data_IF_201572272085
#
_entry.id   IF_201572272085
#
_cell.length_a   1.000
_cell.length_b   1.000
_cell.length_c   1.000
_cell.angle_alpha   90.00
_cell.angle_beta   90.00
_cell.angle_gamma   90.00
#
_symmetry.space_group_name_H-M   'P 1'
#
loop_
_entity.id
_entity.type
_entity.pdbx_description
1 polymer ?
#
# COMPACT_ATOMS: atom_id res chain seq x y z
N UNK A 1 -3.92 1.35 -19.31
CA UNK A 1 -4.28 2.17 -18.35
C UNK A 1 -5.00 0.77 -17.47
N UNK A 2 -5.51 0.61 -16.62
CA UNK A 2 -6.63 -0.67 -16.06
C UNK A 2 -7.85 -0.10 -15.78
N UNK A 3 -8.54 -1.04 -16.18
CA UNK A 3 -10.12 -0.92 -16.32
C UNK A 3 -10.92 -0.58 -14.67
N UNK A 4 -9.76 -1.52 -13.60
CA UNK A 4 -10.18 -0.53 -12.24
C UNK A 4 -10.22 0.40 -11.89
N UNK A 5 -8.55 1.22 -12.79
CA UNK A 5 -8.26 2.34 -12.04
C UNK A 5 -9.12 3.81 -12.99
N UNK A 6 -9.95 2.65 -14.64
CA UNK A 6 -10.18 4.03 -14.78
C UNK A 6 -11.75 4.27 -14.21
N UNK A 7 -12.57 3.01 -13.50
CA UNK A 7 -13.66 3.37 -12.16
C UNK A 7 -13.39 4.05 -11.73
N UNK A 8 -12.41 3.75 -10.88
CA UNK A 8 -12.57 4.81 -9.05
C UNK A 8 -12.11 6.25 -10.01
N UNK A 9 -11.20 6.79 -11.18
CA UNK A 9 -11.21 7.84 -11.71
C UNK A 9 -12.23 8.61 -12.23
N UNK A 10 -13.70 8.08 -13.07
CA UNK A 10 -14.62 8.42 -13.61
C UNK A 10 -15.58 9.08 -12.70
N UNK A 11 -15.87 10.12 -12.29
CA UNK A 11 -17.70 10.17 -12.05
C UNK A 11 -18.28 8.87 -12.64
N UNK A 12 -18.90 7.89 -11.50
CA UNK A 12 -19.26 7.22 -11.73
C UNK A 12 -20.92 7.62 -12.37
N UNK A 13 -21.34 6.34 -12.94
CA UNK A 13 -23.09 6.50 -13.71
C UNK A 13 -23.98 6.40 -12.62
N UNK A 14 -23.86 5.61 -12.22
CA UNK A 14 -24.69 4.65 -11.28
C UNK A 14 -25.00 5.65 -9.75
N UNK A 15 -26.22 6.18 -9.33
CA UNK A 15 -26.09 6.95 -7.82
C UNK A 15 -25.38 6.76 -6.99
N UNK A 16 -25.28 5.18 -6.47
CA UNK A 16 -24.28 5.37 -4.90
C UNK A 16 -23.17 5.15 -5.41
N UNK A 17 -22.78 4.57 -6.63
CA UNK A 17 -21.21 4.45 -7.02
C UNK A 17 -20.63 5.77 -6.93
N UNK A 18 -21.59 6.70 -7.78
CA UNK A 18 -20.82 8.33 -7.67
C UNK A 18 -20.32 8.88 -6.39
N UNK A 19 -21.66 8.83 -5.51
CA UNK A 19 -21.25 8.91 -4.31
C UNK A 19 -20.40 8.56 -3.62
N UNK A 20 -20.06 7.05 -3.69
CA UNK A 20 -18.85 6.38 -2.94
C UNK A 20 -17.40 6.69 -3.28
N UNK A 21 -17.62 7.33 -4.72
CA UNK A 21 -15.70 7.47 -5.33
C UNK A 21 -15.73 8.91 -5.27
N UNK A 22 -17.42 9.79 -4.76
CA UNK A 22 -16.96 11.64 -4.25
C UNK A 22 -16.23 11.64 -3.20
N UNK A 23 -16.64 10.33 -2.57
CA UNK A 23 -16.08 10.22 -0.53
C UNK A 23 -14.77 9.33 -0.18
N UNK A 24 -14.17 9.14 -1.88
CA UNK A 24 -12.66 8.69 -1.60
C UNK A 24 -11.82 9.53 -1.02
N UNK A 25 -10.73 9.14 0.11
CA UNK A 25 -10.30 9.53 0.22
C UNK A 25 -8.68 10.04 -0.47
N UNK A 26 -8.58 11.50 -0.69
CA UNK A 26 -7.41 12.22 -1.60
C UNK A 26 -6.41 11.57 -0.78
N UNK A 27 -5.09 11.36 -1.75
CA UNK A 27 -3.34 11.12 -0.97
C UNK A 27 -3.00 12.48 -1.77
N UNK A 28 -3.22 13.26 -1.78
CA UNK A 28 -2.19 14.42 -2.18
C UNK A 28 -1.41 14.88 -1.27
N UNK A 29 -0.18 14.50 -1.59
CA UNK A 29 1.14 14.94 -0.72
C UNK A 29 1.33 13.52 -0.22
N UNK A 30 0.96 12.23 -0.41
CA UNK A 30 0.97 11.51 0.34
C UNK A 30 1.77 11.10 -0.38
N UNK A 31 3.37 10.16 0.31
CA UNK A 31 4.11 9.30 -0.83
C UNK A 31 4.37 7.77 -0.13
N UNK A 32 3.96 6.72 -0.75
CA UNK A 32 3.69 5.28 -0.92
C UNK A 32 4.77 4.47 -1.61
N UNK A 33 5.59 3.84 -0.75
CA UNK A 33 6.70 3.05 -1.34
C UNK A 33 5.60 1.64 -1.51
N UNK A 34 5.59 1.39 -2.36
CA UNK A 34 4.90 -0.14 -3.22
C UNK A 34 6.31 -1.07 -3.42
N UNK A 35 5.92 -1.98 -2.90
CA UNK A 35 6.85 -3.04 -2.71
C UNK A 35 6.49 -4.06 -3.48
N UNK A 36 7.20 -5.11 -4.35
CA UNK A 36 6.24 -6.10 -5.11
C UNK A 36 7.58 -6.71 -6.52
N UNK A 37 7.69 -7.93 -6.20
CA UNK A 37 8.39 -8.13 -7.65
C UNK A 37 7.37 -8.74 -8.54
N UNK A 38 6.25 -8.23 -8.84
CA UNK A 38 5.40 -8.79 -10.03
C UNK A 38 5.12 -7.19 -10.56
N UNK A 39 5.87 -7.03 -11.65
CA UNK A 39 5.90 -5.67 -12.45
C UNK A 39 4.63 -5.21 -12.32
N UNK A 40 3.38 -6.34 -12.98
CA UNK A 40 1.95 -6.49 -13.22
C UNK A 40 1.26 -5.89 -11.92
N UNK A 41 1.47 -6.43 -10.84
CA UNK A 41 1.02 -6.17 -9.48
C UNK A 41 1.49 -4.84 -9.08
N UNK A 42 2.85 -4.76 -9.39
CA UNK A 42 3.09 -3.43 -8.27
C UNK A 42 2.24 -2.37 -9.31
N UNK A 43 2.48 -2.53 -10.89
CA UNK A 43 2.14 -1.39 -11.25
C UNK A 43 0.60 -0.96 -11.15
N UNK A 44 0.12 -2.47 -10.94
CA UNK A 44 -2.01 -2.42 -11.11
C UNK A 44 -2.01 -1.38 -9.14
N UNK A 45 -1.80 -1.70 -8.37
CA UNK A 45 -1.38 -0.86 -6.50
C UNK A 45 -0.93 0.26 -7.35
N UNK A 46 -0.01 0.39 -7.87
CA UNK A 46 0.51 2.24 -7.55
C UNK A 46 -0.36 2.82 -9.09
N UNK A 47 -1.14 2.16 -10.14
CA UNK A 47 -1.86 3.37 -10.57
C UNK A 47 -3.22 3.40 -9.73
N UNK A 48 -3.43 2.52 -8.79
CA UNK A 48 -4.77 2.85 -7.92
C UNK A 48 -4.56 4.11 -6.85
N UNK A 49 -3.39 3.79 -6.67
CA UNK A 49 -2.73 4.78 -5.48
C UNK A 49 -2.57 6.27 -6.28
N UNK A 50 -2.30 6.35 -7.54
CA UNK A 50 -1.73 7.72 -8.34
C UNK A 50 -3.19 8.28 -8.38
N UNK A 51 -4.29 7.25 -8.51
CA UNK A 51 -5.63 8.01 -9.51
C UNK A 51 -6.14 8.83 -8.09
N UNK A 52 -5.73 8.60 -7.40
CA UNK A 52 -6.12 9.46 -6.14
C UNK A 52 -5.37 10.59 -5.31
N UNK A 53 -4.24 10.75 -6.13
CA UNK A 53 -2.84 12.16 -5.70
C UNK A 53 -1.91 11.41 -5.13
N UNK A 54 -1.81 10.31 -4.45
CA UNK A 54 -0.40 9.79 -3.98
C UNK A 54 0.70 9.92 -5.14
N UNK A 55 1.87 9.81 -4.34
CA UNK A 55 3.22 9.99 -4.95
C UNK A 55 3.83 8.17 -4.96
N UNK A 56 4.18 7.58 -5.78
CA UNK A 56 4.23 6.20 -5.39
C UNK A 56 5.38 5.89 -6.00
N UNK A 57 6.64 5.47 -4.90
CA UNK A 57 7.85 5.03 -5.39
C UNK A 57 7.78 3.27 -5.38
N UNK A 58 7.98 2.62 -6.88
CA UNK A 58 8.16 1.60 -6.60
C UNK A 58 9.40 0.60 -6.16
N UNK A 59 9.47 -0.76 -5.55
CA UNK A 59 10.91 -1.54 -5.42
C UNK A 59 10.34 -2.76 -5.76
N UNK A 60 11.04 -3.46 -6.69
CA UNK A 60 10.96 -4.67 -6.40
C UNK A 60 11.25 -6.13 -6.27
N UNK A 61 11.86 -5.32 -5.01
CA UNK A 61 12.26 -6.50 -3.99
C UNK A 61 13.06 -5.49 -2.22
N UNK A 62 13.44 -6.37 -1.47
CA UNK A 62 13.36 -5.68 -0.42
C UNK A 62 14.86 -4.97 -0.53
N UNK A 63 15.76 -5.32 -1.25
CA UNK A 63 17.38 -4.06 -1.36
C UNK A 63 16.27 -2.95 -1.95
N UNK A 64 16.06 -3.24 -2.90
CA UNK A 64 15.29 -1.87 -3.48
C UNK A 64 14.23 -0.98 -2.33
N UNK A 65 13.64 -1.52 -1.26
CA UNK A 65 12.94 -0.80 -0.97
C UNK A 65 13.61 -0.36 0.38
N UNK A 66 14.71 -1.53 0.91
CA UNK A 66 15.24 -0.53 2.02
C UNK A 66 16.11 0.91 1.37
N UNK A 67 16.51 1.06 0.31
CA UNK A 67 17.36 2.13 -0.59
C UNK A 67 16.35 2.96 -0.56
N UNK A 68 14.94 2.39 -1.17
CA UNK A 68 14.18 3.66 -1.55
C UNK A 68 13.22 4.65 -0.22
N UNK A 69 13.11 3.96 1.00
CA UNK A 69 13.16 4.10 2.41
C UNK A 69 13.65 4.97 3.11
N UNK A 70 15.00 4.79 2.57
CA UNK A 70 15.92 5.66 3.27
C UNK A 70 15.97 7.29 2.68
N UNK A 71 15.85 6.99 1.15
CA UNK A 71 16.73 8.32 0.41
C UNK A 71 14.75 9.02 0.13
N UNK A 72 13.71 8.40 0.40
CA UNK A 72 12.11 8.83 -0.54
C UNK A 72 11.56 9.44 1.43
N UNK A 73 11.91 8.83 2.36
CA UNK A 73 11.20 8.98 3.42
C UNK A 73 9.73 8.67 2.81
N UNK A 74 8.87 7.73 2.45
CA UNK A 74 7.70 7.85 2.44
C UNK A 74 7.21 7.48 3.57
N UNK A 75 5.18 7.88 3.31
CA UNK A 75 4.70 8.25 4.43
C UNK A 75 3.59 6.44 5.06
N UNK A 76 4.02 5.80 3.69
CA UNK A 76 3.01 4.38 3.87
C UNK A 76 4.21 3.40 3.05
N UNK A 77 3.93 2.11 3.42
CA UNK A 77 4.69 1.31 3.05
C UNK A 77 3.68 0.50 2.38
N UNK A 78 3.35 -0.27 1.26
CA UNK A 78 2.61 -1.28 0.80
C UNK A 78 3.60 -2.47 0.22
N UNK A 79 3.84 -3.81 1.06
CA UNK A 79 4.25 -4.59 0.50
C UNK A 79 3.68 -5.83 0.44
N UNK A 80 3.71 -6.64 -0.63
CA UNK A 80 3.75 -7.99 -0.91
C UNK A 80 4.03 -8.60 -0.02
N UNK A 81 4.13 -10.00 0.83
CA UNK A 81 4.72 -11.00 1.59
C UNK A 81 5.32 -11.84 0.95
N UNK A 82 5.02 -12.72 -0.54
CA UNK A 82 5.38 -13.58 -1.23
C UNK A 82 6.82 -13.51 -2.18
N UNK A 83 7.91 -12.60 -1.83
CA UNK A 83 9.04 -12.45 -2.85
C UNK A 83 10.03 -12.94 -2.33
N UNK A 84 10.71 -13.23 -3.59
CA UNK A 84 12.18 -13.86 -3.62
C UNK A 84 12.98 -13.54 -2.88
N UNK A 85 14.03 -14.09 -2.34
CA UNK A 85 15.59 -13.91 -1.47
C UNK A 85 14.57 -13.62 0.02
N UNK A 86 14.21 -12.51 0.12
CA UNK A 86 13.57 -12.32 1.19
C UNK A 86 12.35 -11.48 1.29
N UNK A 87 11.45 -12.26 2.04
CA UNK A 87 10.49 -11.86 1.68
C UNK A 87 9.79 -10.85 2.91
N UNK A 88 8.49 -10.49 2.66
CA UNK A 88 7.82 -9.53 3.29
C UNK A 88 8.05 -8.92 4.75
N UNK A 89 7.77 -10.27 5.22
CA UNK A 89 7.85 -10.62 6.82
C UNK A 89 9.39 -10.34 7.15
N UNK A 90 10.36 -10.79 6.17
CA UNK A 90 11.68 -10.19 6.60
C UNK A 90 12.05 -8.74 6.39
N UNK A 91 11.35 -8.50 5.34
CA UNK A 91 11.65 -6.99 5.45
C UNK A 91 11.13 -6.04 6.22
N UNK A 92 10.01 -6.13 6.80
CA UNK A 92 9.29 -5.13 7.44
C UNK A 92 9.76 -5.24 9.28
N UNK A 93 10.70 -6.54 9.36
CA UNK A 93 11.07 -6.63 10.41
C UNK A 93 12.33 -5.99 10.27
N UNK A 94 13.01 -6.16 9.36
CA UNK A 94 14.37 -5.44 9.02
C UNK A 94 13.77 -3.67 9.24
N UNK A 95 13.01 -3.30 8.22
CA UNK A 95 12.63 -2.15 8.89
C UNK A 95 12.41 -1.28 9.92
N UNK A 96 11.81 -2.16 10.70
CA UNK A 96 12.08 -1.91 12.58
C UNK A 96 12.53 -2.04 13.26
N UNK A 97 14.07 -2.35 12.70
CA UNK A 97 15.49 -2.16 13.80
C UNK A 97 15.72 -0.98 13.22
N UNK A 98 15.46 -0.55 12.32
CA UNK A 98 15.86 0.83 11.96
C UNK A 98 15.35 2.09 13.00
N UNK A 99 15.99 2.96 13.10
CA UNK A 99 15.31 4.29 14.24
C UNK A 99 14.62 4.90 13.32
N UNK A 100 13.92 5.38 14.05
CA UNK A 100 12.42 6.39 13.67
C UNK A 100 12.92 7.62 12.42
N UNK A 101 13.74 7.89 12.35
CA UNK A 101 14.40 8.79 11.46
C UNK A 101 15.32 8.19 10.02
N UNK A 102 15.08 6.71 10.11
CA UNK A 102 15.41 5.99 8.89
C UNK A 102 14.32 5.58 8.16
N UNK A 103 13.00 5.74 9.18
CA UNK A 103 11.65 5.07 8.49
C UNK A 103 11.50 3.89 9.61
N UNK A 104 11.99 3.43 10.30
CA UNK A 104 12.07 2.44 11.20
C UNK A 104 10.55 2.24 11.72
N UNK A 105 9.83 3.42 11.89
CA UNK A 105 8.11 3.37 12.73
C UNK A 105 7.16 3.76 11.60
N UNK A 106 7.57 3.78 9.84
CA UNK A 106 6.89 4.01 8.85
C UNK A 106 5.86 2.84 8.80
N UNK A 107 4.26 3.21 8.69
CA UNK A 107 3.30 2.31 8.43
C UNK A 107 3.16 1.74 7.70
N UNK A 108 2.52 0.62 7.69
CA UNK A 108 3.08 -0.32 6.67
C UNK A 108 2.21 -1.60 6.23
N UNK A 109 1.39 -1.74 5.31
CA UNK A 109 0.46 -2.93 4.67
C UNK A 109 0.87 -3.90 3.90
N UNK A 110 0.49 -4.76 4.46
CA UNK A 110 0.95 -6.11 4.00
C UNK A 110 -0.47 -6.50 2.70
N UNK A 111 -0.04 -6.65 1.75
CA UNK A 111 -0.44 -7.05 0.25
C UNK A 111 -0.38 -8.40 -0.26
N UNK A 112 -1.48 -9.22 -0.14
CA UNK A 112 -0.97 -11.24 -0.24
C UNK A 112 -1.89 -11.69 -0.45
N UNK A 113 -1.59 -12.67 -1.40
CA UNK A 113 -2.27 -13.72 -1.93
C UNK A 113 -2.72 -14.74 -0.85
N UNK A 114 -2.21 -14.52 0.70
CA UNK A 114 -2.44 -15.82 1.36
C UNK A 114 -2.90 -15.18 2.80
N UNK A 115 -4.26 -15.36 2.59
CA UNK A 115 -5.63 -14.91 3.58
C UNK A 115 -5.80 -15.42 5.03
N UNK A 116 -4.89 -16.34 5.48
CA UNK A 116 -5.53 -17.48 6.92
C UNK A 116 -5.38 -16.18 7.82
N UNK A 117 -6.38 -16.49 9.29
CA UNK A 117 -5.75 -16.15 10.11
C UNK A 117 -4.42 -16.07 10.80
N UNK A 118 -4.06 -17.41 10.48
CA UNK A 118 -2.29 -17.25 10.62
C UNK A 118 -1.67 -16.68 10.07
N UNK A 119 -2.01 -16.57 8.87
CA UNK A 119 -0.83 -15.60 7.82
C UNK A 119 -0.97 -13.98 8.70
N UNK A 120 -2.39 -13.73 8.63
CA UNK A 120 -2.48 -12.67 9.31
C UNK A 120 -2.05 -11.95 10.28
N UNK A 121 -1.70 -12.81 11.50
CA UNK A 121 -1.20 -12.92 12.61
C UNK A 121 0.16 -12.83 12.52
N UNK A 122 0.92 -13.48 11.51
CA UNK A 122 2.17 -13.12 11.37
C UNK A 122 2.72 -12.10 11.09
N UNK A 123 1.89 -11.78 9.67
CA UNK A 123 2.02 -10.39 9.41
C UNK A 123 2.36 -9.20 10.42
N UNK A 124 1.19 -9.09 11.52
CA UNK A 124 1.01 -8.30 12.38
C UNK A 124 1.71 -8.30 13.28
N UNK A 125 2.62 -9.58 13.82
CA UNK A 125 3.73 -10.22 14.89
C UNK A 125 4.87 -9.40 13.92
N UNK A 126 5.05 -9.81 12.89
CA UNK A 126 6.51 -8.91 12.46
C UNK A 126 6.30 -7.32 11.84
N UNK A 127 5.42 -7.13 12.09
CA UNK A 127 5.67 -5.17 11.83
C UNK A 127 4.70 -4.55 10.96
N UNK A 128 3.40 -5.39 10.15
CA UNK A 128 2.86 -4.82 9.39
C UNK A 128 1.35 -3.97 10.65
N UNK A 129 1.15 -2.91 10.27
CA UNK A 129 -0.33 -2.18 11.32
C UNK A 129 -1.64 -3.02 10.10
N UNK A 130 -1.30 -3.21 8.86
CA UNK A 130 -2.61 -3.79 8.78
C UNK A 130 -2.40 -4.83 7.52
N UNK A 131 -3.45 -5.58 6.99
CA UNK A 131 -3.03 -6.70 6.14
C UNK A 131 -4.30 -6.89 5.21
N UNK A 132 -3.88 -7.16 4.19
CA UNK A 132 -5.28 -6.92 2.97
C UNK A 132 -4.88 -8.05 1.84
N UNK A 133 -5.88 -8.48 1.84
CA UNK A 133 -5.93 -9.93 1.07
C UNK A 133 -5.75 -9.08 -0.70
N UNK A 134 -5.33 -10.24 -1.42
CA UNK A 134 -5.33 -10.32 -3.04
C UNK A 134 -6.33 -11.28 -3.42
N UNK A 135 -7.25 -11.01 -4.27
CA UNK A 135 -7.55 -9.98 -4.77
C UNK A 135 -8.26 -9.03 -4.14
N UNK A 136 -7.57 -7.45 -4.24
CA UNK A 136 -7.91 -6.48 -3.12
C UNK A 136 -9.33 -5.28 -4.34
N UNK A 137 -9.97 -4.82 -3.30
CA UNK A 137 -10.25 -3.88 -3.32
C UNK A 137 -10.10 -2.33 -3.52
N UNK A 138 -10.17 -2.02 -4.83
CA UNK A 138 -9.19 -0.34 -4.89
C UNK A 138 -10.02 0.69 -3.71
N UNK A 139 -11.29 0.66 -4.05
CA UNK A 139 -11.79 1.67 -2.00
C UNK A 139 -10.85 1.55 -0.98
N UNK A 140 -11.23 0.08 -1.01
CA UNK A 140 -10.36 -0.44 0.66
C UNK A 140 -9.16 -0.11 0.47
N UNK A 141 -8.31 -0.59 -0.50
CA UNK A 141 -6.78 -0.34 -0.15
C UNK A 141 -6.67 1.43 -0.33
N UNK A 142 -7.01 2.26 -0.94
CA UNK A 142 -7.09 3.84 -0.58
C UNK A 142 -7.52 3.86 0.24
N UNK A 143 -8.49 3.55 0.98
CA UNK A 143 -8.88 3.88 2.43
C UNK A 143 -8.13 3.50 4.04
N UNK A 144 -6.86 2.17 3.65
CA UNK A 144 -6.31 1.90 3.99
C UNK A 144 -4.83 2.84 4.36
N UNK A 145 -4.48 3.06 2.99
CA UNK A 145 -3.55 3.78 2.66
C UNK A 145 -3.92 5.38 3.74
N UNK A 146 -4.90 5.85 3.06
CA UNK A 146 -5.50 7.42 3.89
C UNK A 146 -4.74 7.05 5.29
N UNK A 147 -6.02 6.13 5.75
CA UNK A 147 -6.06 5.88 7.08
C UNK A 147 -4.22 5.89 8.02
N UNK A 148 -3.43 5.11 7.16
CA UNK A 148 -1.54 5.02 7.47
C UNK A 148 -1.14 5.67 7.48
N UNK A 149 -1.64 6.68 6.93
CA UNK A 149 -0.98 8.09 6.16
C UNK A 149 -2.08 9.15 7.28
N UNK A 150 -2.56 8.91 8.44
CA UNK A 150 -3.15 9.95 9.07
C UNK A 150 -3.76 10.71 8.44
N UNK A 151 -4.49 10.68 7.32
CA UNK A 151 -5.36 10.88 6.83
C UNK A 151 -7.10 10.55 7.39
N UNK A 152 -7.75 11.57 8.04
CA UNK A 152 -8.89 11.80 7.81
C UNK A 152 -10.12 11.31 6.67
N UNK A 153 -11.03 10.41 7.16
CA UNK A 153 -11.95 9.72 6.17
C UNK A 153 -12.53 10.95 5.62
N UNK A 154 -13.01 11.03 4.44
CA UNK A 154 -13.73 12.34 4.06
C UNK A 154 -15.36 12.03 4.46
N UNK A 155 -15.51 11.91 5.78
CA UNK A 155 -17.03 11.95 6.14
C UNK A 155 -17.93 13.01 6.28
#
# INVERSE_FOLDING_TARGET
MNAQLAQLARPVRKQGQGDEIARLPLLDGVHVLVVDDDEDARGAVTAVLESCGAEVIGAAGAAGALESLQRARPDVIVSDIAMPAMDGHQLIRCIRTLDAERGGRTPAAALTAYATPADRTRALLAGFQVYLAKPFDPFELVTLVAHLAGRASAA
#
